data_IF_720206607329
#
_entry.id   IF_720206607329
#
_cell.length_a   1.000
_cell.length_b   1.000
_cell.length_c   1.000
_cell.angle_alpha   90.00
_cell.angle_beta   90.00
_cell.angle_gamma   90.00
#
_symmetry.space_group_name_H-M   'P 1'
#
loop_
_entity.id
_entity.type
_entity.pdbx_description
1 polymer ?
#
# COMPACT_ATOMS: atom_id res chain seq x y z
N UNK A 1 -5.84 24.88 -2.17
CA UNK A 1 -5.39 23.43 -2.08
C UNK A 1 -6.30 22.54 -2.27
N UNK A 2 -6.53 21.90 -3.48
CA UNK A 2 -7.26 20.72 -4.17
C UNK A 2 -7.56 19.41 -2.90
N UNK A 3 -8.72 19.41 -2.68
CA UNK A 3 -9.52 18.54 -1.88
C UNK A 3 -9.01 16.84 -2.10
N UNK A 4 -7.96 16.44 -1.56
CA UNK A 4 -7.60 15.27 -1.42
C UNK A 4 -8.50 14.18 -1.39
N UNK A 5 -8.68 13.49 -2.64
CA UNK A 5 -9.99 12.13 -1.92
C UNK A 5 -9.67 11.26 -0.45
N UNK A 6 -8.83 11.67 0.18
CA UNK A 6 -8.49 10.93 1.44
C UNK A 6 -8.86 11.70 2.07
N UNK A 7 -9.28 12.86 2.17
CA UNK A 7 -10.30 13.55 3.05
C UNK A 7 -11.42 12.94 3.88
N UNK A 8 -11.44 12.55 5.01
CA UNK A 8 -12.34 12.43 5.76
C UNK A 8 -11.93 10.59 6.36
N UNK A 9 -11.36 10.38 5.46
CA UNK A 9 -11.19 8.66 5.34
C UNK A 9 -10.49 7.83 6.04
N UNK A 10 -10.24 6.51 7.11
CA UNK A 10 -10.06 5.88 7.94
C UNK A 10 -8.74 5.39 7.17
N UNK A 11 -7.52 5.89 7.77
CA UNK A 11 -6.23 4.61 6.77
C UNK A 11 -5.59 4.20 8.48
N UNK A 12 -5.27 2.86 8.30
CA UNK A 12 -4.41 2.66 8.99
C UNK A 12 -2.87 1.63 8.13
N UNK A 13 -1.96 2.18 9.16
CA UNK A 13 -0.66 1.85 8.88
C UNK A 13 -0.34 0.79 9.94
N UNK A 14 0.74 -0.19 9.32
CA UNK A 14 1.33 -1.24 10.09
C UNK A 14 2.43 -1.47 9.23
N UNK A 15 3.53 -1.28 9.81
CA UNK A 15 4.79 -1.80 9.92
C UNK A 15 5.49 -1.15 11.58
N UNK A 16 6.54 -2.57 11.56
CA UNK A 16 7.18 -2.50 12.63
C UNK A 16 8.67 -1.24 12.94
N UNK A 17 8.27 -0.58 12.21
CA UNK A 17 9.41 0.44 12.11
C UNK A 17 8.37 2.00 12.51
N UNK A 18 8.43 2.43 13.66
CA UNK A 18 7.66 3.69 14.35
C UNK A 18 8.18 4.51 13.31
N UNK A 19 9.63 4.85 13.09
CA UNK A 19 9.68 6.10 12.23
C UNK A 19 9.18 5.90 10.65
N UNK A 20 9.00 4.83 9.96
CA UNK A 20 8.30 4.72 8.74
C UNK A 20 6.61 5.32 9.17
N UNK A 21 6.09 4.58 9.80
CA UNK A 21 4.90 5.15 10.15
C UNK A 21 4.93 6.32 10.39
N UNK A 22 5.86 7.12 11.27
CA UNK A 22 5.93 8.61 11.59
C UNK A 22 6.17 9.39 10.18
N UNK A 23 7.21 9.26 9.03
CA UNK A 23 6.92 9.44 7.89
C UNK A 23 5.42 9.21 7.04
N UNK A 24 5.04 8.37 6.85
CA UNK A 24 3.38 7.79 6.18
C UNK A 24 2.89 9.16 7.09
N UNK A 25 2.70 9.18 8.75
CA UNK A 25 1.56 10.67 8.76
C UNK A 25 1.76 11.45 8.80
N UNK A 26 2.99 11.94 8.63
CA UNK A 26 3.16 13.41 7.66
C UNK A 26 2.73 13.72 6.44
N UNK A 27 3.20 12.48 5.38
CA UNK A 27 2.70 12.98 4.28
C UNK A 27 1.76 12.99 3.62
N UNK A 28 0.67 11.39 4.77
CA UNK A 28 -0.38 11.94 4.15
C UNK A 28 -1.56 12.64 5.15
N UNK A 29 -1.04 13.46 6.55
CA UNK A 29 -1.61 14.71 6.70
C UNK A 29 -1.04 16.12 6.34
N UNK A 30 -0.39 15.78 5.53
CA UNK A 30 -0.03 17.02 5.15
C UNK A 30 -0.95 17.54 3.84
N UNK A 31 -1.67 16.42 3.43
CA UNK A 31 -1.58 16.13 1.90
C UNK A 31 -3.93 16.12 2.30
N UNK A 32 -4.18 15.46 3.84
CA UNK A 32 -5.56 15.28 4.38
C UNK A 32 -5.33 15.56 5.86
N UNK A 33 -5.39 17.06 6.06
CA UNK A 33 -5.54 17.24 7.70
C UNK A 33 -6.10 16.52 8.50
N UNK A 34 -7.97 16.04 7.70
CA UNK A 34 -8.66 15.90 8.67
C UNK A 34 -9.06 13.95 8.24
N UNK A 35 -7.98 13.63 7.58
CA UNK A 35 -8.05 11.83 7.69
C UNK A 35 -8.01 11.24 9.35
N UNK A 36 -8.14 10.25 9.33
CA UNK A 36 -8.12 9.44 10.68
C UNK A 36 -6.70 8.61 10.76
N UNK A 37 -5.72 8.90 11.14
CA UNK A 37 -5.01 7.49 10.62
C UNK A 37 -4.40 6.93 11.72
N UNK A 38 -4.62 5.82 11.87
CA UNK A 38 -4.15 4.30 12.88
C UNK A 38 -3.11 4.04 12.63
N UNK A 39 -2.06 3.38 13.77
CA UNK A 39 -0.89 2.45 13.54
C UNK A 39 -1.19 1.80 14.39
N UNK A 40 -0.46 0.40 13.78
CA UNK A 40 0.03 -0.53 14.67
C UNK A 40 1.17 -0.95 13.54
N UNK A 41 2.08 -1.72 14.80
CA UNK A 41 3.70 -1.91 15.24
C UNK A 41 3.73 -3.29 15.02
N UNK A 42 2.56 -4.43 15.32
CA UNK A 42 2.85 -5.87 15.51
C UNK A 42 1.46 -6.10 15.04
N UNK A 43 1.66 -7.37 14.26
CA UNK A 43 0.54 -8.58 13.95
C UNK A 43 -0.56 -8.35 14.76
N UNK A 44 -0.18 -8.55 16.26
CA UNK A 44 -1.83 -8.97 16.84
C UNK A 44 -2.27 -7.47 16.65
N UNK A 45 -1.44 -6.26 17.10
CA UNK A 45 -2.41 -5.03 17.30
C UNK A 45 -2.94 -4.65 15.90
N UNK A 46 -2.21 -4.97 14.60
CA UNK A 46 -3.06 -4.58 13.51
C UNK A 46 -4.58 -5.39 13.40
N UNK A 47 -4.35 -7.24 13.37
CA UNK A 47 -5.39 -7.64 13.72
C UNK A 47 -7.18 -6.76 14.32
N UNK A 48 -6.41 -6.65 15.99
CA UNK A 48 -7.31 -6.33 16.59
C UNK A 48 -7.87 -4.50 15.65
N UNK A 49 -6.93 -4.16 15.47
CA UNK A 49 -7.81 -2.87 14.67
C UNK A 49 -8.63 -3.28 13.63
N UNK A 50 -8.14 -3.82 12.62
CA UNK A 50 -8.76 -4.94 11.52
C UNK A 50 -10.16 -5.53 12.17
N UNK A 51 -10.02 -5.62 12.99
CA UNK A 51 -11.40 -6.36 14.17
C UNK A 51 -12.68 -5.22 13.98
N UNK A 52 -12.04 -4.15 14.98
CA UNK A 52 -12.88 -3.26 16.16
C UNK A 52 -13.00 -1.83 15.20
N UNK A 53 -12.30 -1.83 14.11
CA UNK A 53 -12.79 -0.42 13.37
C UNK A 53 -12.65 -0.43 11.27
N UNK A 54 -13.55 0.18 10.86
CA UNK A 54 -14.17 0.26 9.81
C UNK A 54 -12.89 1.29 9.10
N UNK A 55 -12.00 0.45 7.74
CA UNK A 55 -11.04 1.27 7.38
C UNK A 55 -11.69 1.84 5.71
N UNK A 56 -11.01 3.14 4.84
CA UNK A 56 -11.33 2.89 3.62
C UNK A 56 -10.05 2.26 3.07
N UNK A 57 -8.81 2.14 3.79
CA UNK A 57 -7.57 2.15 3.33
C UNK A 57 -6.35 1.62 4.26
N UNK A 58 -5.84 0.40 4.16
CA UNK A 58 -4.32 -0.29 4.90
C UNK A 58 -3.63 -0.21 4.22
N UNK A 59 -2.55 0.21 4.83
CA UNK A 59 -0.91 0.20 4.58
C UNK A 59 -0.25 -0.85 5.16
N UNK A 60 0.25 -1.80 4.40
CA UNK A 60 0.68 -2.86 5.07
C UNK A 60 2.36 -3.05 4.51
N UNK A 61 3.20 -2.85 6.01
CA UNK A 61 4.69 -3.65 5.94
C UNK A 61 4.71 -4.98 5.44
N UNK A 62 5.53 -5.91 4.48
CA UNK A 62 5.57 -7.06 4.08
C UNK A 62 6.37 -7.73 5.08
N UNK A 63 7.27 -7.81 5.22
CA UNK A 63 8.11 -8.48 6.23
C UNK A 63 8.33 -8.73 7.83
N UNK A 64 8.37 -7.21 8.05
CA UNK A 64 8.04 -6.98 9.61
C UNK A 64 6.77 -7.45 10.37
N UNK A 65 5.67 -7.15 9.82
CA UNK A 65 3.97 -7.92 10.23
C UNK A 65 3.46 -8.67 10.13
N UNK A 66 4.14 -9.79 9.23
CA UNK A 66 3.52 -10.50 8.56
C UNK A 66 2.61 -10.36 7.73
N UNK A 67 3.10 -9.20 6.71
CA UNK A 67 1.85 -8.49 5.53
C UNK A 67 0.99 -9.57 4.55
N UNK A 68 1.90 -10.51 4.45
CA UNK A 68 0.85 -11.34 3.61
C UNK A 68 -0.66 -11.77 4.02
N UNK A 69 0.01 -12.34 5.51
CA UNK A 69 -1.70 -12.94 6.31
C UNK A 69 -2.58 -11.34 6.82
N UNK A 70 -1.82 -10.02 6.83
CA UNK A 70 -2.57 -9.20 7.02
C UNK A 70 -3.23 -8.54 6.15
N UNK A 71 -2.64 -8.94 4.56
CA UNK A 71 -3.56 -8.58 3.42
C UNK A 71 -4.27 -9.60 3.03
N UNK A 72 -4.27 -10.92 3.46
CA UNK A 72 -5.41 -11.63 3.05
C UNK A 72 -6.76 -11.92 4.03
N UNK A 73 -6.61 -11.07 4.96
CA UNK A 73 -7.54 -10.66 6.22
C UNK A 73 -8.30 -9.45 5.76
N UNK A 74 -7.14 -8.33 5.37
CA UNK A 74 -8.13 -7.34 5.39
C UNK A 74 -8.77 -7.39 3.79
N UNK A 75 -8.63 -8.27 2.96
CA UNK A 75 -9.24 -8.24 1.78
C UNK A 75 -10.05 -9.13 1.85
N UNK A 76 -10.23 -9.90 2.33
CA UNK A 76 -11.43 -10.68 2.81
C UNK A 76 -12.86 -10.11 3.34
N UNK A 77 -12.15 -8.74 3.80
CA UNK A 77 -13.32 -7.42 4.45
C UNK A 77 -13.66 -6.77 3.56
N UNK A 78 -13.59 -6.82 2.27
CA UNK A 78 -13.35 -6.05 1.21
C UNK A 78 -12.39 -4.49 1.46
N UNK A 79 -10.95 -4.02 2.08
CA UNK A 79 -11.12 -3.42 1.86
C UNK A 79 -9.58 -3.39 0.77
N UNK A 80 -9.14 -2.11 1.06
CA UNK A 80 -7.92 -1.61 -0.32
C UNK A 80 -6.82 -1.47 0.88
N UNK A 81 -6.01 -2.28 -0.05
CA UNK A 81 -4.73 -2.38 0.38
C UNK A 81 -3.84 -2.33 -0.46
N UNK A 82 -2.54 -0.87 0.34
CA UNK A 82 -1.35 -0.78 -0.54
C UNK A 82 -0.23 -1.75 0.41
N UNK A 83 0.49 -2.15 -0.12
CA UNK A 83 1.63 -3.12 0.46
C UNK A 83 2.87 -1.70 0.44
N UNK A 84 3.63 -2.02 1.49
CA UNK A 84 5.12 -1.28 1.61
C UNK A 84 5.72 -2.04 1.38
N UNK A 85 7.18 -2.14 0.62
CA UNK A 85 8.73 -2.99 1.51
C UNK A 85 9.61 -1.96 0.96
N UNK A 86 10.68 -2.23 2.11
CA UNK A 86 11.93 -1.73 1.82
C UNK A 86 12.65 -2.96 1.31
N UNK A 87 12.85 -4.28 1.67
CA UNK A 87 13.46 -5.23 1.36
C UNK A 87 12.92 -6.29 0.38
N UNK A 88 11.81 -6.82 0.65
CA UNK A 88 11.30 -7.52 -0.35
C UNK A 88 11.06 -7.31 -1.98
N UNK A 89 11.32 -6.15 -2.07
CA UNK A 89 10.84 -5.51 -3.76
C UNK A 89 11.75 -7.16 -4.55
N UNK A 90 10.70 -8.01 -5.54
CA UNK A 90 11.21 -8.81 -6.12
C UNK A 90 9.70 -8.99 -6.96
N UNK A 91 10.05 -9.71 -8.35
CA UNK A 91 8.83 -10.13 -9.41
C UNK A 91 7.93 -11.03 -8.77
N UNK A 92 8.35 -11.84 -7.37
CA UNK A 92 7.40 -12.78 -7.46
C UNK A 92 6.82 -12.37 -5.83
N UNK A 93 7.04 -11.48 -5.18
CA UNK A 93 6.19 -10.74 -3.96
C UNK A 93 5.51 -9.93 -4.97
N UNK A 94 5.62 -8.66 -5.48
CA UNK A 94 4.96 -8.41 -6.66
C UNK A 94 3.78 -9.09 -7.32
N UNK A 95 3.98 -10.02 -7.79
CA UNK A 95 2.54 -10.64 -8.15
C UNK A 95 1.76 -11.80 -7.13
N UNK A 96 2.83 -11.78 -6.25
CA UNK A 96 2.27 -12.66 -5.02
C UNK A 96 1.08 -11.47 -4.21
N UNK A 97 1.27 -10.22 -4.11
CA UNK A 97 0.50 -8.98 -3.73
C UNK A 97 -0.82 -8.84 -4.91
N UNK A 98 -0.06 -9.10 -5.98
CA UNK A 98 -1.68 -8.97 -6.78
C UNK A 98 -2.43 -9.97 -6.67
N UNK A 99 -2.21 -11.02 -6.90
CA UNK A 99 -3.01 -12.45 -6.77
C UNK A 99 -3.71 -12.14 -5.75
N UNK A 100 -3.16 -12.03 -4.40
CA UNK A 100 -3.80 -12.19 -3.38
C UNK A 100 -4.64 -10.77 -3.01
N UNK A 101 -4.43 -9.55 -4.10
CA UNK A 101 -5.71 -8.91 -3.99
C UNK A 101 -5.39 -7.47 -3.55
N UNK A 102 -4.18 -7.24 -3.62
CA UNK A 102 -3.73 -5.63 -3.27
C UNK A 102 -3.88 -5.35 -4.53
N UNK A 103 -4.11 -3.61 -3.93
CA UNK A 103 -4.00 -2.52 -5.01
C UNK A 103 -2.99 -2.02 -5.18
N UNK A 104 -2.20 -1.62 -4.49
CA UNK A 104 -0.77 -1.43 -4.71
C UNK A 104 0.55 -2.34 -4.08
N UNK A 105 1.44 -1.91 -4.87
CA UNK A 105 2.55 -2.10 -4.23
C UNK A 105 3.80 -1.30 -4.23
N UNK A 106 4.34 -0.95 -3.33
CA UNK A 106 5.16 0.15 -3.22
C UNK A 106 6.53 0.20 -2.32
N UNK A 107 8.00 0.75 -2.90
CA UNK A 107 9.15 0.89 -1.92
C UNK A 107 9.06 1.84 -1.11
N UNK A 108 9.69 1.61 -0.02
CA UNK A 108 9.64 2.51 1.11
C UNK A 108 10.17 3.44 0.21
N UNK A 109 11.25 3.72 -0.40
CA UNK A 109 11.97 4.55 -0.58
C UNK A 109 10.93 6.01 -1.81
N UNK A 110 9.85 5.58 -1.61
CA UNK A 110 8.32 6.40 -2.69
C UNK A 110 7.86 6.90 -1.57
N UNK A 111 7.81 6.99 -0.04
CA UNK A 111 7.51 7.02 0.82
C UNK A 111 6.87 8.87 0.52
N UNK A 112 7.77 9.60 0.23
CA UNK A 112 7.56 11.22 -0.08
C UNK A 112 6.93 11.35 -1.43
N UNK A 113 6.16 10.70 -2.19
CA UNK A 113 5.30 10.49 -3.17
C UNK A 113 4.33 9.35 -3.04
N UNK A 114 3.66 8.65 -1.43
CA UNK A 114 2.90 7.95 -1.17
C UNK A 114 1.45 8.11 -1.65
N UNK A 115 1.27 9.65 -1.27
CA UNK A 115 -0.18 9.79 -1.40
C UNK A 115 -0.87 10.11 -2.92
N UNK A 116 -0.38 10.14 -3.74
CA UNK A 116 -0.64 9.95 -5.56
C UNK A 116 -1.30 8.65 -5.83
N UNK A 117 -0.84 7.70 -4.74
CA UNK A 117 -0.21 6.29 -5.08
C UNK A 117 -2.08 5.91 -4.41
N UNK A 118 -2.05 6.31 -2.88
CA UNK A 118 -3.24 6.09 -2.40
C UNK A 118 -4.57 6.67 -2.69
N UNK A 119 -4.43 7.83 -3.29
CA UNK A 119 -5.49 8.52 -4.12
C UNK A 119 -6.29 7.44 -4.86
N UNK A 120 -4.94 7.09 -6.08
CA UNK A 120 -5.55 5.94 -7.19
C UNK A 120 -6.26 4.64 -6.60
N UNK A 121 -5.67 4.19 -5.45
CA UNK A 121 -6.33 3.05 -5.15
C UNK A 121 -8.05 3.46 -4.12
N UNK A 122 -8.05 4.56 -4.38
CA UNK A 122 -9.47 4.69 -4.23
C UNK A 122 -10.07 5.59 -5.15
N UNK A 123 -10.10 6.03 -5.71
CA UNK A 123 -10.48 6.50 -7.27
C UNK A 123 -10.83 5.90 -7.95
N UNK A 124 -10.01 4.44 -8.42
CA UNK A 124 -9.86 3.64 -9.95
C UNK A 124 -10.35 2.33 -9.36
N UNK A 125 -11.09 1.79 -10.38
CA UNK A 125 -11.03 0.15 -10.31
C UNK A 125 -9.43 -0.58 -9.82
N UNK A 126 -9.51 -1.69 -10.15
CA UNK A 126 -8.27 -2.33 -9.66
C UNK A 126 -7.24 -2.35 -10.50
N UNK A 127 -8.31 -2.30 -12.18
CA UNK A 127 -7.30 -2.77 -13.46
C UNK A 127 -6.77 -1.47 -13.92
N UNK A 128 -7.64 -0.66 -13.65
CA UNK A 128 -6.57 1.08 -13.91
C UNK A 128 -5.92 1.29 -12.77
N UNK A 129 -6.18 0.81 -11.57
CA UNK A 129 -5.23 1.62 -10.35
C UNK A 129 -3.60 0.91 -10.66
N UNK A 130 -4.02 -0.16 -11.28
CA UNK A 130 -2.41 -1.08 -11.20
C UNK A 130 -1.77 -0.97 -12.44
N UNK A 131 -2.47 -0.35 -13.46
CA UNK A 131 -1.79 0.36 -15.00
C UNK A 131 -1.37 1.48 -14.67
N UNK A 132 -1.83 2.31 -13.78
CA UNK A 132 -1.01 4.02 -13.31
C UNK A 132 0.13 3.58 -12.41
N UNK A 133 -0.19 2.43 -11.52
CA UNK A 133 1.50 2.26 -10.39
C UNK A 133 1.84 1.28 -11.46
N UNK A 134 2.21 0.94 -12.13
CA UNK A 134 3.21 0.01 -13.46
C UNK A 134 3.41 1.20 -14.05
N UNK A 135 3.13 2.15 -14.71
CA UNK A 135 3.38 3.58 -15.52
C UNK A 135 4.35 4.18 -14.47
N UNK A 136 3.88 4.63 -13.62
CA UNK A 136 4.52 5.42 -12.79
C UNK A 136 6.18 4.65 -11.96
N UNK A 137 5.68 3.39 -11.61
CA UNK A 137 6.96 2.68 -11.31
C UNK A 137 7.71 1.83 -12.34
N UNK A 138 7.48 2.18 -13.79
CA UNK A 138 7.87 1.14 -14.74
C UNK A 138 9.44 1.33 -14.54
N UNK A 139 10.49 2.56 -14.38
CA UNK A 139 11.36 2.87 -14.91
C UNK A 139 12.19 2.22 -13.20
N UNK A 140 11.34 2.74 -11.88
CA UNK A 140 12.03 2.22 -10.74
C UNK A 140 11.88 0.09 -10.85
N UNK A 141 11.33 0.25 -11.30
CA UNK A 141 11.47 -1.53 -11.21
C UNK A 141 12.53 -2.33 -12.45
N UNK A 142 12.53 -1.74 -13.76
CA UNK A 142 13.01 -1.71 -14.53
C UNK A 142 14.41 -1.84 -14.11
N UNK A 143 15.17 -0.91 -13.01
CA UNK A 143 16.11 -0.76 -12.54
C UNK A 143 16.92 -1.87 -11.67
N UNK A 144 15.80 -1.99 -11.06
CA UNK A 144 16.02 -2.90 -9.42
C UNK A 144 15.84 -4.84 -9.87
N UNK A 145 14.47 -5.03 -10.87
CA UNK A 145 14.52 -6.01 -11.44
C UNK A 145 15.49 -6.38 -12.45
N UNK A 146 15.83 -5.56 -13.21
CA UNK A 146 16.93 -6.03 -14.33
C UNK A 146 16.45 -6.92 -15.50
N UNK A 147 16.82 -8.10 -15.71
CA UNK A 147 16.55 -9.20 -16.55
C UNK A 147 15.44 -9.94 -16.15
N UNK A 148 14.92 -10.42 -15.55
CA UNK A 148 13.37 -10.58 -14.85
C UNK A 148 12.02 -9.52 -14.60
N UNK A 149 12.14 -8.25 -15.40
CA UNK A 149 10.97 -7.54 -15.25
C UNK A 149 10.54 -7.81 -16.35
N UNK A 150 10.71 -9.17 -17.33
CA UNK A 150 9.10 -9.66 -17.77
C UNK A 150 8.54 -10.12 -16.71
N UNK A 151 7.82 -9.39 -15.78
CA UNK A 151 7.05 -9.83 -14.97
C UNK A 151 5.69 -10.36 -15.81
N UNK A 152 5.05 -11.24 -16.01
CA UNK A 152 4.22 -11.63 -16.91
C UNK A 152 2.40 -11.17 -15.73
N UNK A 153 2.66 -10.03 -15.70
CA UNK A 153 1.27 -9.32 -14.77
C UNK A 153 0.41 -9.92 -16.07
N UNK A 154 -0.61 -10.09 -15.84
CA UNK A 154 -2.00 -10.18 -16.42
C UNK A 154 -2.17 -8.62 -16.92
N UNK A 155 -1.88 -7.54 -16.27
CA UNK A 155 -1.88 -6.06 -17.00
C UNK A 155 -1.07 -5.38 -17.98
N UNK A 156 -0.13 -6.45 -18.09
CA UNK A 156 0.90 -6.43 -19.54
C UNK A 156 -0.25 -6.68 -20.63
N UNK A 157 -0.65 -7.08 -20.58
CA UNK A 157 -2.12 -8.10 -21.90
C UNK A 157 -2.26 -7.00 -22.89
#
# INVERSE_FOLDING_TARGET
MSDSILNGKRILAVDDEPDILSVLEEEIMDACPDCIFDRAITYESAVKLLESKPYDLVILDIMGVRGFDLLDLAVKKDLKVAMLTAHALSPETLNKSIEMGARAYLPKDKLGEVVPFLEDILKYDYETGWKRLMDKLQGFFKDRFKDDWEVKTWISK
#
